data_IF_887719807711
#
_entry.id   IF_887719807711
#
_cell.length_a   1.000
_cell.length_b   1.000
_cell.length_c   1.000
_cell.angle_alpha   90.00
_cell.angle_beta   90.00
_cell.angle_gamma   90.00
#
_symmetry.space_group_name_H-M   'P 1'
#
loop_
_entity.id
_entity.type
_entity.pdbx_description
1 polymer ?
#
# COMPACT_ATOMS: atom_id res chain seq x y z
N UNK A 1 -66.85 -15.11 -3.49
CA UNK A 1 -67.21 -15.63 -4.55
C UNK A 1 -66.59 -16.05 -5.20
N UNK A 2 -66.87 -17.68 -5.71
CA UNK A 2 -66.54 -18.42 -6.35
C UNK A 2 -64.92 -18.96 -7.06
N UNK A 3 -64.17 -19.96 -6.59
CA UNK A 3 -64.75 -21.18 -6.87
C UNK A 3 -63.98 -21.96 -8.20
N UNK A 4 -63.27 -22.48 -7.97
CA UNK A 4 -63.12 -24.04 -9.23
C UNK A 4 -62.50 -24.30 -10.15
N UNK A 5 -61.31 -24.78 -10.16
CA UNK A 5 -61.57 -26.69 -10.04
C UNK A 5 -60.18 -27.29 -10.36
N UNK A 6 -60.30 -28.23 -10.18
CA UNK A 6 -59.31 -29.38 -10.06
C UNK A 6 -59.66 -29.88 -11.14
N UNK A 7 -58.44 -31.14 -12.12
CA UNK A 7 -58.95 -32.33 -12.46
C UNK A 7 -57.66 -33.02 -13.01
N UNK A 8 -57.30 -33.84 -12.43
CA UNK A 8 -56.84 -35.73 -13.10
C UNK A 8 -55.79 -35.54 -13.95
N UNK A 9 -54.66 -36.53 -13.52
CA UNK A 9 -54.45 -37.43 -13.70
C UNK A 9 -53.84 -38.00 -15.02
N UNK A 10 -53.03 -38.82 -15.44
CA UNK A 10 -53.01 -40.31 -15.88
C UNK A 10 -51.39 -40.55 -16.41
N UNK A 11 -51.14 -41.76 -15.21
CA UNK A 11 -50.36 -42.93 -15.01
C UNK A 11 -49.68 -42.98 -16.66
N UNK A 12 -48.52 -43.20 -17.13
CA UNK A 12 -47.77 -44.07 -17.95
C UNK A 12 -45.95 -44.91 -17.36
N UNK A 13 -46.20 -45.91 -16.85
CA UNK A 13 -45.34 -46.92 -16.61
C UNK A 13 -44.92 -47.12 -18.11
N UNK A 14 -43.72 -47.06 -18.00
CA UNK A 14 -42.80 -47.52 -19.10
C UNK A 14 -41.26 -47.87 -18.44
N UNK A 15 -41.42 -49.25 -19.04
CA UNK A 15 -40.22 -50.38 -18.24
C UNK A 15 -38.85 -49.64 -18.88
N UNK A 16 -37.77 -49.89 -18.02
CA UNK A 16 -36.36 -50.79 -17.94
C UNK A 16 -35.57 -50.31 -19.35
N UNK A 17 -34.17 -49.63 -19.05
CA UNK A 17 -33.43 -49.93 -19.62
C UNK A 17 -32.22 -49.87 -18.85
N UNK A 18 -31.41 -50.78 -18.03
CA UNK A 18 -30.09 -50.78 -17.03
C UNK A 18 -29.14 -50.52 -18.32
N UNK A 19 -28.51 -49.55 -18.71
CA UNK A 19 -27.26 -49.74 -19.36
C UNK A 19 -26.26 -49.33 -18.47
N UNK A 20 -25.39 -50.22 -18.06
CA UNK A 20 -24.38 -49.70 -16.90
C UNK A 20 -23.38 -48.59 -17.86
N UNK A 21 -23.47 -47.89 -17.39
CA UNK A 21 -22.15 -47.08 -17.61
C UNK A 21 -21.18 -47.12 -16.48
N UNK A 22 -19.70 -48.05 -16.87
CA UNK A 22 -18.90 -47.63 -16.13
C UNK A 22 -18.23 -46.59 -16.12
N UNK A 23 -17.87 -46.17 -14.66
CA UNK A 23 -17.23 -45.26 -14.45
C UNK A 23 -15.89 -45.25 -14.83
N UNK A 24 -15.21 -45.27 -15.40
CA UNK A 24 -13.72 -45.23 -15.41
C UNK A 24 -13.32 -44.43 -14.23
N UNK A 25 -12.61 -44.37 -13.46
CA UNK A 25 -11.95 -43.68 -12.60
C UNK A 25 -10.59 -43.29 -13.34
N UNK A 26 -10.50 -42.35 -13.60
CA UNK A 26 -9.51 -41.63 -14.34
C UNK A 26 -8.97 -40.75 -12.96
N UNK A 27 -7.66 -41.66 -12.28
CA UNK A 27 -6.96 -40.90 -11.77
C UNK A 27 -6.64 -39.65 -12.25
N UNK A 28 -6.31 -38.44 -12.59
CA UNK A 28 -5.74 -37.37 -12.19
C UNK A 28 -4.53 -37.38 -11.70
N UNK A 29 -3.37 -37.89 -12.06
CA UNK A 29 -2.14 -37.90 -11.10
C UNK A 29 -2.04 -36.25 -11.77
N UNK A 30 -2.04 -35.74 -9.77
CA UNK A 30 -1.29 -34.43 -9.99
C UNK A 30 0.06 -34.34 -10.55
N UNK A 31 0.38 -34.17 -11.47
CA UNK A 31 2.03 -33.58 -12.17
C UNK A 31 2.74 -32.60 -10.87
N UNK A 32 3.90 -32.86 -10.30
CA UNK A 32 4.20 -31.99 -8.88
C UNK A 32 4.89 -30.70 -10.04
N UNK A 33 4.89 -30.59 -11.48
CA UNK A 33 6.25 -29.83 -12.16
C UNK A 33 5.04 -28.28 -12.37
N UNK A 34 4.45 -27.81 -11.73
CA UNK A 34 4.00 -26.33 -12.10
C UNK A 34 5.18 -25.76 -11.31
N UNK A 35 6.25 -25.87 -12.18
CA UNK A 35 6.93 -24.68 -12.41
C UNK A 35 6.51 -23.19 -12.37
N UNK A 36 6.41 -22.68 -11.53
CA UNK A 36 5.76 -20.97 -11.51
C UNK A 36 6.82 -20.55 -12.44
N UNK A 37 6.19 -19.99 -13.91
CA UNK A 37 6.67 -19.83 -14.99
C UNK A 37 7.77 -18.43 -14.47
N UNK A 38 8.75 -18.52 -14.82
CA UNK A 38 10.26 -17.30 -14.78
C UNK A 38 9.44 -15.49 -14.95
N UNK A 39 8.07 -15.97 -15.82
CA UNK A 39 7.54 -14.66 -16.00
C UNK A 39 6.24 -13.86 -15.28
N UNK A 40 6.20 -14.37 -13.99
CA UNK A 40 5.58 -14.15 -13.09
C UNK A 40 6.29 -13.16 -11.79
N UNK A 41 7.49 -13.55 -11.82
CA UNK A 41 8.73 -12.19 -11.01
C UNK A 41 7.83 -10.93 -11.14
N UNK A 42 7.55 -10.62 -9.74
CA UNK A 42 7.42 -9.07 -9.79
C UNK A 42 8.33 -8.01 -10.67
N UNK A 43 8.01 -6.95 -11.12
CA UNK A 43 9.06 -6.10 -11.71
C UNK A 43 9.82 -5.61 -10.93
N UNK A 44 11.22 -5.32 -10.50
CA UNK A 44 11.70 -4.39 -9.36
C UNK A 44 10.86 -3.16 -9.46
N UNK A 45 10.44 -2.43 -8.28
CA UNK A 45 10.16 -1.33 -8.14
C UNK A 45 10.53 -0.07 -8.80
N UNK A 46 9.91 0.61 -9.72
CA UNK A 46 10.64 1.78 -10.02
C UNK A 46 10.43 3.10 -9.02
N UNK A 47 11.33 4.38 -8.91
CA UNK A 47 11.04 5.44 -8.09
C UNK A 47 10.13 6.20 -8.98
N UNK A 48 8.93 6.84 -8.35
CA UNK A 48 7.87 7.85 -8.69
C UNK A 48 8.08 8.99 -7.73
N UNK A 49 7.92 10.20 -8.28
CA UNK A 49 8.28 11.43 -8.12
C UNK A 49 7.28 12.30 -7.88
N UNK A 50 6.56 12.13 -8.99
CA UNK A 50 5.14 12.03 -9.60
C UNK A 50 4.08 11.25 -10.05
N UNK A 51 2.71 11.09 -9.55
CA UNK A 51 2.05 10.39 -10.32
C UNK A 51 1.76 10.81 -11.86
N UNK A 52 1.43 10.50 -12.65
CA UNK A 52 0.91 10.62 -14.50
C UNK A 52 -0.42 10.36 -14.35
N UNK A 53 -0.82 11.72 -13.94
CA UNK A 53 -2.53 11.59 -14.13
C UNK A 53 -2.83 13.02 -14.46
N UNK A 54 -4.30 13.43 -15.38
CA UNK A 54 -4.82 14.40 -15.93
C UNK A 54 -5.86 14.71 -14.70
N UNK A 55 -6.21 14.03 -13.73
CA UNK A 55 -6.80 14.52 -12.36
C UNK A 55 -6.27 15.73 -11.99
N UNK A 56 -7.27 16.43 -11.59
CA UNK A 56 -6.61 17.73 -10.62
C UNK A 56 -6.03 17.55 -8.83
N UNK A 57 -5.12 16.35 -8.89
CA UNK A 57 -4.98 15.89 -7.38
C UNK A 57 -3.48 16.02 -7.36
N UNK A 58 -3.37 15.96 -6.09
CA UNK A 58 -2.02 15.90 -5.03
C UNK A 58 -1.56 15.41 -4.08
N UNK A 59 -0.85 14.51 -3.69
CA UNK A 59 -0.88 13.58 -2.23
C UNK A 59 0.45 14.53 -1.48
N UNK A 60 -0.25 14.46 -0.25
CA UNK A 60 0.50 14.55 0.96
C UNK A 60 1.26 13.41 1.96
N UNK A 61 2.28 13.79 1.44
CA UNK A 61 3.10 12.56 2.55
C UNK A 61 3.97 13.06 3.87
N UNK A 62 4.09 12.47 4.29
CA UNK A 62 4.68 12.55 6.05
C UNK A 62 5.72 11.50 6.37
N UNK A 63 7.01 11.77 6.60
CA UNK A 63 8.14 10.91 6.87
C UNK A 63 8.38 10.96 8.41
N UNK A 64 8.99 9.97 8.71
CA UNK A 64 9.79 9.38 9.97
C UNK A 64 8.55 8.89 11.23
N UNK A 65 8.02 10.02 11.52
CA UNK A 65 7.16 9.31 12.51
C UNK A 65 7.54 9.34 13.81
N UNK A 66 8.85 10.72 13.82
CA UNK A 66 9.70 11.28 15.44
C UNK A 66 8.77 11.63 16.82
N UNK A 67 7.72 13.02 16.11
CA UNK A 67 6.93 13.53 17.01
C UNK A 67 5.56 13.07 16.29
N UNK A 68 4.47 13.49 17.54
CA UNK A 68 3.13 12.93 17.65
C UNK A 68 2.44 13.80 17.48
N UNK A 69 2.28 15.17 16.87
CA UNK A 69 1.43 16.17 17.38
C UNK A 69 0.13 16.21 17.24
N UNK A 70 -0.37 16.19 18.61
CA UNK A 70 -1.78 15.96 18.26
C UNK A 70 -2.38 16.70 18.04
N UNK A 71 -2.11 18.38 17.88
CA UNK A 71 -2.82 19.42 17.11
C UNK A 71 -2.64 19.16 15.44
N UNK A 72 -1.81 18.26 14.69
CA UNK A 72 -1.58 17.92 13.75
C UNK A 72 -2.52 17.24 13.17
N UNK A 73 -2.56 16.10 14.14
CA UNK A 73 -4.00 15.02 14.34
C UNK A 73 -5.23 15.55 14.02
N UNK A 74 -5.64 16.63 15.16
CA UNK A 74 -6.95 17.17 14.82
C UNK A 74 -7.13 17.95 13.59
N UNK A 75 -5.95 18.55 12.81
CA UNK A 75 -6.30 18.59 11.72
C UNK A 75 -6.77 18.09 10.36
N UNK A 76 -5.71 17.28 10.14
CA UNK A 76 -5.84 15.98 9.63
C UNK A 76 -7.54 15.32 9.33
N UNK A 77 -8.23 15.19 11.01
CA UNK A 77 -8.93 14.63 11.37
C UNK A 77 -10.23 15.27 11.09
N UNK A 78 -10.16 16.56 11.52
CA UNK A 78 -11.47 17.59 10.86
C UNK A 78 -11.46 17.96 9.48
N UNK A 79 -10.43 17.69 8.53
CA UNK A 79 -10.30 18.19 7.23
C UNK A 79 -10.55 16.86 6.77
N UNK A 80 -10.79 15.24 7.13
CA UNK A 80 -10.89 14.53 6.48
C UNK A 80 -9.22 14.40 5.42
N UNK A 81 -8.47 14.85 5.73
CA UNK A 81 -7.31 14.41 4.82
C UNK A 81 -6.72 13.23 4.27
N UNK A 82 -6.39 13.13 3.07
CA UNK A 82 -6.00 11.90 2.33
C UNK A 82 -4.30 11.84 3.09
N UNK A 83 -4.07 11.32 4.07
CA UNK A 83 -2.43 11.73 4.11
C UNK A 83 -1.57 10.12 4.41
N UNK A 84 -0.32 9.89 3.24
CA UNK A 84 0.05 8.68 3.87
C UNK A 84 1.88 9.11 4.39
N UNK A 85 1.32 8.31 5.21
CA UNK A 85 3.22 8.43 6.36
C UNK A 85 3.78 6.89 6.06
N UNK A 86 5.06 7.45 5.66
CA UNK A 86 6.00 6.79 5.65
C UNK A 86 6.53 6.76 7.29
N UNK A 87 7.00 5.55 7.66
CA UNK A 87 7.26 5.32 9.16
C UNK A 87 8.90 4.61 9.00
N UNK A 88 9.15 5.29 9.95
CA UNK A 88 10.55 4.48 10.61
C UNK A 88 10.20 3.65 12.11
N UNK A 89 10.77 2.29 11.96
CA UNK A 89 10.26 1.15 12.63
C UNK A 89 10.91 1.72 14.26
N UNK A 90 12.33 2.43 13.94
CA UNK A 90 12.28 3.22 15.47
C UNK A 90 11.71 4.57 15.94
N UNK A 91 11.21 4.60 15.61
CA UNK A 91 10.27 5.77 16.24
C UNK A 91 9.09 6.36 16.51
N UNK A 92 8.05 4.81 16.06
CA UNK A 92 6.93 4.55 16.27
C UNK A 92 6.75 4.13 17.69
N UNK A 93 7.53 3.25 18.03
CA UNK A 93 7.61 2.24 19.39
C UNK A 93 5.97 2.21 19.44
N UNK A 94 5.50 2.68 20.67
CA UNK A 94 4.15 2.12 20.70
C UNK A 94 2.91 2.60 20.28
N UNK A 95 3.32 3.95 19.17
CA UNK A 95 2.27 4.98 18.52
C UNK A 95 1.24 4.45 17.73
N UNK A 96 1.07 3.15 17.27
CA UNK A 96 -0.08 2.60 16.46
C UNK A 96 -1.22 3.72 16.59
N UNK A 97 -1.63 4.12 17.64
CA UNK A 97 -3.53 4.63 17.74
C UNK A 97 -2.84 5.97 17.41
N UNK A 98 -1.94 6.51 17.60
CA UNK A 98 -1.89 7.79 16.78
C UNK A 98 -1.52 7.60 15.19
N UNK A 99 -1.14 6.66 14.49
CA UNK A 99 -0.63 6.62 13.35
C UNK A 99 -1.80 6.07 12.56
N UNK A 100 -2.34 5.05 13.01
CA UNK A 100 -3.92 4.77 12.43
C UNK A 100 -5.00 5.59 12.67
N UNK A 101 -4.94 6.69 13.30
CA UNK A 101 -5.72 7.89 13.20
C UNK A 101 -5.09 9.14 12.12
N UNK A 102 -4.21 9.21 12.13
CA UNK A 102 -3.59 10.40 11.68
C UNK A 102 -3.47 9.71 9.80
N UNK A 103 -3.64 8.45 9.60
CA UNK A 103 -3.43 8.01 8.08
C UNK A 103 -4.80 7.26 8.38
N UNK A 104 -5.70 7.60 8.63
CA UNK A 104 -7.39 6.61 8.75
C UNK A 104 -7.90 6.97 7.15
N UNK A 105 -7.73 8.36 6.10
CA UNK A 105 -7.68 8.61 4.73
C UNK A 105 -7.23 8.60 4.19
N UNK A 106 -5.64 7.61 4.42
CA UNK A 106 -4.47 7.15 3.63
C UNK A 106 -3.86 6.36 4.35
N UNK A 107 -2.45 5.61 4.34
CA UNK A 107 -1.99 4.57 3.99
C UNK A 107 -0.57 5.09 5.07
N UNK A 108 -0.08 3.68 5.70
CA UNK A 108 1.27 3.66 6.54
C UNK A 108 2.13 2.72 5.52
N UNK A 109 3.12 3.67 5.17
CA UNK A 109 4.08 2.82 4.39
C UNK A 109 5.30 2.78 4.87
N UNK A 110 6.93 2.21 4.41
CA UNK A 110 8.33 1.86 4.74
C UNK A 110 9.19 2.44 4.13
N UNK A 111 9.46 3.49 5.96
CA UNK A 111 10.56 4.37 5.73
C UNK A 111 11.67 3.95 6.62
N UNK A 112 12.42 2.90 6.10
CA UNK A 112 13.84 2.01 6.71
C UNK A 112 13.12 1.17 8.36
N UNK A 113 14.04 0.81 9.22
CA UNK A 113 13.98 0.74 9.89
C UNK A 113 14.65 1.49 11.38
N UNK A 114 15.80 2.38 11.09
CA UNK A 114 16.77 2.96 11.34
C UNK A 114 16.63 4.27 11.20
N UNK A 115 16.45 4.95 9.39
CA UNK A 115 16.47 5.91 9.30
C UNK A 115 17.74 5.76 8.42
N UNK A 116 18.70 4.78 8.32
CA UNK A 116 19.75 4.54 7.95
C UNK A 116 20.17 5.04 6.39
N UNK A 117 20.81 5.84 5.89
CA UNK A 117 21.00 6.14 4.12
C UNK A 117 21.31 4.99 3.61
N UNK A 118 20.78 4.61 2.58
CA UNK A 118 20.70 3.32 1.38
C UNK A 118 22.17 3.42 0.82
N UNK A 119 22.38 4.94 0.54
CA UNK A 119 23.99 4.81 -0.11
C UNK A 119 24.93 4.55 0.43
N UNK A 120 24.99 4.36 1.95
CA UNK A 120 26.24 3.68 2.61
C UNK A 120 26.53 2.46 2.23
N UNK A 121 27.38 1.54 1.86
CA UNK A 121 27.84 0.68 1.82
C UNK A 121 27.64 -0.30 3.03
N UNK A 122 28.00 -0.13 4.11
CA UNK A 122 27.71 -0.91 5.34
C UNK A 122 25.98 -0.68 5.47
N UNK A 123 26.02 -0.21 4.46
CA UNK A 123 23.63 -0.25 5.46
C UNK A 123 23.27 -1.69 5.18
N UNK A 124 22.85 -2.40 6.21
CA UNK A 124 21.77 -3.90 5.51
C UNK A 124 20.79 -3.25 5.58
N UNK A 125 20.38 -3.51 3.79
CA UNK A 125 19.23 -3.26 3.25
C UNK A 125 18.42 -4.33 3.69
N UNK A 126 18.73 -5.68 4.19
CA UNK A 126 17.72 -6.67 4.60
C UNK A 126 16.69 -6.25 5.81
N UNK A 127 17.75 -5.55 6.80
CA UNK A 127 17.38 -5.01 8.66
C UNK A 127 16.63 -4.13 8.18
N UNK A 128 16.87 -2.88 7.07
CA UNK A 128 16.32 -1.36 6.87
C UNK A 128 14.68 -2.15 5.89
N UNK A 129 14.65 -2.63 5.70
CA UNK A 129 13.47 -2.65 4.77
C UNK A 129 12.97 -4.10 4.59
N UNK A 130 13.09 -5.66 4.88
CA UNK A 130 12.46 -6.25 5.39
C UNK A 130 12.09 -6.85 6.17
N UNK A 131 13.08 -5.96 7.53
CA UNK A 131 12.72 -6.26 8.87
C UNK A 131 11.36 -5.42 9.38
N UNK A 132 11.54 -4.08 8.57
CA UNK A 132 10.32 -3.42 8.74
C UNK A 132 9.00 -4.40 8.44
N UNK A 133 8.85 -5.17 7.33
CA UNK A 133 7.82 -5.30 6.74
C UNK A 133 7.22 -6.56 7.93
N UNK A 134 7.75 -7.17 8.33
CA UNK A 134 7.79 -8.39 9.20
C UNK A 134 7.23 -7.29 10.54
N UNK A 135 8.19 -6.24 11.23
CA UNK A 135 7.59 -6.29 12.62
C UNK A 135 6.18 -5.18 12.31
N UNK A 136 6.11 -4.20 11.06
CA UNK A 136 4.70 -3.64 10.60
C UNK A 136 3.44 -4.95 10.82
N UNK A 137 3.92 -5.50 9.83
CA UNK A 137 2.55 -6.71 9.75
C UNK A 137 2.33 -7.24 11.24
N UNK A 138 3.56 -7.73 11.99
CA UNK A 138 3.52 -8.25 13.42
C UNK A 138 2.71 -7.82 14.64
N UNK A 139 3.52 -6.20 14.34
CA UNK A 139 3.02 -5.81 15.98
C UNK A 139 1.98 -5.00 15.96
N UNK A 140 1.55 -4.06 14.15
CA UNK A 140 0.72 -2.82 14.20
C UNK A 140 0.07 -3.58 13.13
N UNK A 141 -0.56 -4.77 12.31
CA UNK A 141 -1.29 -5.02 11.58
C UNK A 141 -1.42 -4.14 10.14
N UNK A 142 0.19 -3.76 9.87
CA UNK A 142 0.27 -2.81 8.87
C UNK A 142 1.05 -3.63 7.59
N UNK A 143 0.72 -3.67 6.22
CA UNK A 143 1.47 -3.81 5.21
C UNK A 143 1.79 -3.33 4.37
N UNK A 144 2.96 -2.41 4.34
CA UNK A 144 3.50 -1.55 3.35
C UNK A 144 3.75 -2.13 2.10
N UNK A 145 3.58 -1.41 1.17
CA UNK A 145 3.89 -1.89 -0.06
C UNK A 145 4.60 -0.62 -1.06
N UNK A 146 4.88 0.01 -0.46
CA UNK A 146 5.72 1.41 -0.94
C UNK A 146 6.55 2.09 0.53
N UNK A 147 7.59 2.40 -0.54
CA UNK A 147 9.27 2.51 0.23
C UNK A 147 9.85 3.55 0.13
N UNK A 148 9.84 4.31 0.61
CA UNK A 148 10.48 5.47 0.74
C UNK A 148 11.88 5.29 1.33
N UNK A 149 12.98 5.32 0.19
CA UNK A 149 14.38 5.46 1.35
C UNK A 149 14.54 6.86 1.76
N UNK A 150 15.16 6.48 3.44
CA UNK A 150 15.74 7.81 4.44
C UNK A 150 16.63 8.73 2.71
N UNK A 151 16.39 10.68 2.83
CA UNK A 151 17.72 11.46 2.50
C UNK A 151 17.07 10.72 1.06
N UNK A 152 16.15 10.51 0.39
CA UNK A 152 15.96 9.81 -0.48
C UNK A 152 17.33 9.27 -1.71
N UNK A 153 17.88 8.48 -0.49
CA UNK A 153 19.28 7.84 -0.84
C UNK A 153 19.61 6.40 -1.75
N UNK A 154 20.02 6.50 -3.16
CA UNK A 154 20.02 5.21 -3.84
C UNK A 154 18.79 4.48 -4.13
N UNK A 155 17.74 5.36 -4.34
CA UNK A 155 16.72 4.91 -4.26
C UNK A 155 16.57 4.35 -5.56
N UNK A 156 17.10 4.58 -6.82
CA UNK A 156 17.13 3.72 -7.94
C UNK A 156 18.22 2.53 -8.53
N UNK A 157 18.90 2.54 -6.88
CA UNK A 157 19.90 1.55 -7.32
C UNK A 157 19.05 0.22 -7.12
N UNK A 158 19.69 -0.89 -8.11
CA UNK A 158 19.77 -2.40 -8.39
C UNK A 158 19.11 -3.12 -7.14
N UNK A 159 20.55 -2.55 -5.74
CA UNK A 159 20.33 -3.54 -4.77
C UNK A 159 19.08 -3.02 -4.11
N UNK A 160 18.79 -1.85 -3.30
CA UNK A 160 17.47 -0.85 -3.46
C UNK A 160 16.57 -1.42 -3.91
N UNK A 161 16.19 -1.55 -5.15
CA UNK A 161 15.09 -2.21 -5.75
C UNK A 161 14.87 -4.16 -5.76
N UNK A 162 15.73 -3.93 -6.22
CA UNK A 162 15.54 -5.99 -5.76
C UNK A 162 15.41 -6.25 -3.94
N UNK A 163 16.29 -5.53 -2.95
CA UNK A 163 15.84 -5.89 -1.52
C UNK A 163 14.15 -5.19 -1.54
N UNK A 164 14.09 -4.10 -2.13
CA UNK A 164 12.46 -3.61 -2.18
C UNK A 164 11.53 -5.10 -2.29
N UNK A 165 11.24 -5.38 -3.43
CA UNK A 165 10.97 -6.69 -4.63
C UNK A 165 10.67 -8.00 -3.60
N UNK A 166 11.87 -8.53 -3.02
CA UNK A 166 11.94 -9.83 -2.10
C UNK A 166 11.26 -9.43 -1.19
N UNK A 167 11.36 -7.93 -0.19
CA UNK A 167 10.71 -7.81 0.60
C UNK A 167 9.04 -7.56 0.54
N UNK A 168 8.35 -7.27 -0.76
CA UNK A 168 7.23 -7.37 -0.98
C UNK A 168 6.64 -5.71 -1.34
N UNK A 169 7.64 -5.10 -1.54
CA UNK A 169 7.71 -3.18 -1.88
C UNK A 169 7.06 -3.70 -3.39
N UNK A 170 6.19 -2.97 -3.93
CA UNK A 170 6.14 -2.65 -5.16
C UNK A 170 6.06 -1.43 -5.62
N UNK A 171 6.55 -0.52 -5.31
CA UNK A 171 6.23 1.07 -5.35
C UNK A 171 7.70 1.77 -4.55
N UNK A 172 8.32 2.63 -5.03
CA UNK A 172 9.70 3.64 -4.17
C UNK A 172 9.20 4.53 -4.64
N UNK A 173 8.61 5.30 -3.87
CA UNK A 173 7.99 6.77 -3.92
C UNK A 173 8.86 7.99 -3.33
N UNK A 174 9.06 8.87 -4.05
CA UNK A 174 9.67 9.86 -4.08
C UNK A 174 8.73 11.55 -3.69
N UNK A 175 9.19 12.66 -3.91
CA UNK A 175 8.68 13.36 -4.16
C UNK A 175 9.07 14.89 -4.88
N UNK A 176 8.76 15.66 -5.63
CA UNK A 176 8.13 16.89 -6.44
C UNK A 176 8.26 18.13 -5.81
N UNK A 177 7.95 18.19 -4.81
CA UNK A 177 7.33 19.43 -3.66
C UNK A 177 8.01 18.94 -2.47
N UNK A 178 8.48 19.49 -1.18
CA UNK A 178 8.30 19.45 0.03
C UNK A 178 8.00 20.73 0.45
N UNK A 179 7.56 20.62 2.07
CA UNK A 179 7.31 21.76 2.69
C UNK A 179 7.85 21.53 4.13
N UNK A 180 8.67 22.66 4.32
CA UNK A 180 9.07 22.60 5.52
C UNK A 180 9.43 23.25 6.66
N UNK A 181 8.82 23.39 8.26
CA UNK A 181 8.70 25.10 9.06
C UNK A 181 8.09 25.63 8.15
N UNK A 182 6.47 25.63 7.35
CA UNK A 182 5.79 26.72 6.79
C UNK A 182 6.40 27.35 5.30
N UNK A 183 7.63 26.60 5.14
CA UNK A 183 8.12 26.95 3.56
C UNK A 183 7.77 25.84 2.76
N UNK A 184 7.54 26.41 1.55
CA UNK A 184 7.24 24.99 0.25
C UNK A 184 8.59 25.24 -0.33
N UNK A 185 9.39 24.45 -1.07
CA UNK A 185 10.29 24.19 -2.27
C UNK A 185 9.47 23.14 -2.77
N UNK A 186 9.81 23.50 -4.58
CA UNK A 186 9.52 22.68 -5.35
C UNK A 186 9.98 21.95 -6.15
N UNK A 187 10.68 21.13 -7.12
CA UNK A 187 11.48 20.53 -7.77
C UNK A 187 11.45 21.25 -9.45
N UNK A 188 10.45 21.47 -9.28
CA UNK A 188 9.66 22.13 -11.46
C UNK A 188 8.70 23.86 -10.85
N UNK A 189 9.16 24.68 -9.67
CA UNK A 189 8.69 26.09 -9.36
C UNK A 189 7.30 25.66 -8.80
N UNK A 190 5.98 24.72 -9.32
CA UNK A 190 5.23 24.56 -8.91
C UNK A 190 4.34 23.65 -8.75
N UNK A 191 3.28 23.44 -8.24
CA UNK A 191 2.43 21.85 -7.98
C UNK A 191 1.80 21.80 -9.46
N UNK A 192 1.81 20.67 -9.76
CA UNK A 192 1.10 19.87 -11.19
C UNK A 192 0.23 18.54 -10.59
N UNK A 193 -0.99 18.89 -11.95
CA UNK A 193 -1.45 17.19 -11.39
C UNK A 193 -0.77 16.26 -11.45
N UNK A 194 -0.73 15.27 -9.76
CA UNK A 194 0.01 14.09 -9.37
C UNK A 194 1.45 14.61 -8.92
N UNK A 195 1.38 15.73 -8.18
CA UNK A 195 3.10 15.87 -7.97
C UNK A 195 2.36 15.62 -5.95
N UNK A 196 3.63 15.29 -5.57
CA UNK A 196 3.71 14.51 -4.38
C UNK A 196 4.89 15.37 -3.33
N UNK A 197 3.73 15.82 -2.08
CA UNK A 197 4.29 16.73 -1.20
C UNK A 197 5.02 15.99 -0.01
N UNK A 198 6.24 16.43 0.10
CA UNK A 198 6.94 15.74 1.33
C UNK A 198 6.32 16.74 2.73
N UNK A 199 6.21 15.92 3.73
CA UNK A 199 6.36 17.02 5.12
C UNK A 199 7.05 15.81 5.67
N UNK A 200 7.18 15.97 7.35
CA UNK A 200 8.21 15.45 8.56
C UNK A 200 7.21 15.33 9.61
N UNK A 201 6.97 14.60 10.14
CA UNK A 201 6.14 14.73 11.95
C UNK A 201 7.42 15.18 12.25
N UNK A 202 6.90 16.44 12.65
CA UNK A 202 7.55 17.80 13.20
C UNK A 202 6.78 18.41 14.19
N UNK A 203 7.43 19.42 14.77
CA UNK A 203 6.31 19.99 15.63
C UNK A 203 5.72 21.17 15.16
N UNK A 204 6.31 21.24 13.47
CA UNK A 204 5.48 22.15 12.74
C UNK A 204 4.77 21.83 11.95
N UNK A 205 4.44 20.30 11.95
CA UNK A 205 4.04 19.19 11.21
C UNK A 205 2.15 20.22 10.89
N UNK A 206 1.47 20.61 11.60
CA UNK A 206 0.14 21.57 11.23
C UNK A 206 0.18 22.70 10.89
N UNK A 207 1.02 23.47 10.82
CA UNK A 207 1.62 24.64 10.12
C UNK A 207 1.86 23.90 8.53
N UNK A 208 2.59 23.31 8.48
CA UNK A 208 2.99 22.68 7.00
C UNK A 208 2.19 22.03 6.65
N UNK A 209 0.98 21.00 7.21
CA UNK A 209 0.05 20.67 6.71
C UNK A 209 -0.86 22.00 5.68
N UNK A 210 -1.12 22.85 6.97
CA UNK A 210 -1.84 23.71 6.42
C UNK A 210 -1.16 24.43 5.52
N UNK A 211 -0.12 24.72 5.03
CA UNK A 211 0.64 25.50 3.78
C UNK A 211 0.15 24.31 2.66
N UNK A 212 0.80 22.92 2.88
CA UNK A 212 0.42 21.78 1.99
C UNK A 212 -1.04 22.45 0.92
N UNK A 213 -2.05 22.15 1.81
CA UNK A 213 -3.52 22.09 1.51
C UNK A 213 -3.70 23.54 0.50
N UNK A 214 -3.24 24.48 1.09
CA UNK A 214 -3.11 26.02 0.56
C UNK A 214 -2.63 25.90 -0.65
N UNK A 215 -1.40 25.76 -1.02
CA UNK A 215 -0.55 25.57 -2.15
C UNK A 215 -1.28 24.46 -3.36
N UNK A 216 -1.39 23.32 -2.68
CA UNK A 216 -2.62 22.29 -3.77
C UNK A 216 -3.60 23.18 -4.02
N UNK A 217 -4.29 23.48 -3.23
CA UNK A 217 -5.87 24.17 -4.04
C UNK A 217 -5.36 25.60 -4.23
N UNK A 218 -4.35 26.41 -4.11
CA UNK A 218 -4.11 27.38 -4.77
C UNK A 218 -3.56 27.12 -6.72
N UNK A 219 -3.09 26.06 -6.63
CA UNK A 219 -2.55 25.38 -7.72
C UNK A 219 -3.66 24.57 -8.81
N UNK A 220 -5.23 24.63 -7.99
CA UNK A 220 -6.37 24.07 -9.01
C UNK A 220 -6.30 22.49 -8.41
N UNK A 221 -5.84 22.12 -7.97
CA UNK A 221 -5.55 20.84 -7.52
C UNK A 221 -6.64 20.16 -6.33
N UNK A 222 -7.13 19.12 -5.71
CA UNK A 222 -7.51 19.11 -4.14
C UNK A 222 -6.29 17.12 -3.72
N UNK A 223 -6.61 17.46 -2.70
CA UNK A 223 -5.46 16.39 -1.76
C UNK A 223 -6.59 14.94 -2.15
N UNK A 224 -5.60 13.92 -2.80
CA UNK A 224 -6.15 12.76 -2.83
C UNK A 224 -5.24 11.65 -2.22
N UNK A 225 -6.15 10.02 -2.03
CA UNK A 225 -5.08 9.61 -1.58
C UNK A 225 -4.60 8.59 -2.45
N UNK A 226 -2.82 8.40 -2.06
CA UNK A 226 -1.89 8.05 -3.04
C UNK A 226 -1.79 6.76 -3.47
N UNK A 227 -2.60 5.46 -2.15
CA UNK A 227 -3.20 4.21 -2.68
C UNK A 227 -3.91 4.15 -3.88
N UNK A 228 -4.83 5.10 -4.44
CA UNK A 228 -5.84 4.93 -5.36
C UNK A 228 -5.37 5.51 -6.97
N UNK A 229 -3.95 5.83 -6.88
CA UNK A 229 -3.42 6.31 -7.97
C UNK A 229 -2.02 5.28 -8.38
N UNK A 230 -1.35 4.45 -7.77
CA UNK A 230 -0.64 3.33 -7.74
C UNK A 230 -0.77 1.94 -8.12
N UNK A 231 -0.52 1.56 -9.21
CA UNK A 231 -1.04 -0.21 -9.27
C UNK A 231 -0.52 -0.86 -8.28
N UNK A 232 -1.39 -1.76 -7.20
CA UNK A 232 -1.16 -2.35 -6.39
C UNK A 232 -1.08 -3.67 -6.95
N UNK A 233 -0.42 -4.40 -6.50
CA UNK A 233 -0.78 -6.01 -7.14
C UNK A 233 -1.53 -6.58 -5.31
N UNK A 234 -2.85 -6.73 -6.03
CA UNK A 234 -3.90 -7.58 -4.81
C UNK A 234 -3.08 -8.44 -4.11
N UNK A 235 -2.06 -9.26 -3.95
CA UNK A 235 -1.56 -10.53 -3.27
C UNK A 235 -0.46 -10.11 -2.28
N UNK A 236 -0.22 -9.97 -1.18
CA UNK A 236 0.36 -10.17 0.11
C UNK A 236 1.51 -11.12 -0.62
N UNK A 237 2.55 -10.93 -0.63
CA UNK A 237 3.70 -11.82 -1.13
C UNK A 237 3.18 -12.92 -0.29
N UNK A 238 3.41 -14.16 -1.04
CA UNK A 238 3.57 -15.34 -0.13
C UNK A 238 4.72 -15.81 0.75
N UNK A 239 5.31 -15.29 1.05
CA UNK A 239 6.73 -14.83 1.63
C UNK A 239 6.31 -14.50 3.16
N UNK A 240 5.48 -13.00 2.64
CA UNK A 240 5.02 -12.54 4.15
C UNK A 240 3.87 -13.22 5.25
N UNK A 241 3.31 -14.35 3.93
CA UNK A 241 2.08 -14.75 4.81
C UNK A 241 2.73 -15.90 5.58
N UNK A 242 3.27 -16.89 4.47
CA UNK A 242 4.28 -18.02 4.82
C UNK A 242 5.15 -17.50 6.14
N UNK A 243 5.55 -16.77 6.12
CA UNK A 243 6.69 -16.38 7.73
C UNK A 243 6.16 -15.50 8.65
N UNK A 244 4.75 -15.03 8.74
CA UNK A 244 4.14 -14.67 9.80
C UNK A 244 3.18 -15.46 10.23
N UNK A 245 2.54 -16.35 9.77
CA UNK A 245 1.50 -17.01 10.17
C UNK A 245 0.72 -16.48 9.69
N UNK A 246 0.29 -15.47 9.21
CA UNK A 246 -0.93 -15.16 8.75
C UNK A 246 -2.14 -15.53 7.76
N UNK A 247 -3.06 -15.75 8.44
CA UNK A 247 -4.15 -15.87 6.91
C UNK A 247 -4.75 -14.69 6.36
N UNK A 248 -4.91 -14.99 5.01
CA UNK A 248 -5.41 -13.37 4.05
C UNK A 248 -6.77 -13.37 5.05
N UNK A 249 -7.10 -12.02 5.39
CA UNK A 249 -8.06 -11.43 5.31
C UNK A 249 -8.88 -11.49 4.23
N UNK A 250 -9.81 -12.41 4.69
CA UNK A 250 -11.37 -12.49 3.76
C UNK A 250 -12.11 -10.88 3.47
N UNK A 251 -11.91 -11.20 2.22
CA UNK A 251 -12.52 -9.86 1.73
C UNK A 251 -14.06 -9.21 1.99
#
# INVERSE_FOLDING_TARGET
MRRFVATFAASALIFSAVMGAQISSASAEINPDTSVSARDTPKIPKSVYRIKTKDKVAFMTIDDGIYKPENALAYVQANQLPVTSFLSSWTIKDSKKYFNRISKWGSVQNHSATHASFAKKSTDLDHEICYVQKRFAKKYDWYPWMLRPPYGAAQDSQAVRKMGEKCGIQQIVMWDASVNNGKISYADQKLRPGSIVLMHFTNTLKKDLKLAVKKIREAGLEPANLDDYLPRINSIPAILTKRAGLTQPSR
#
